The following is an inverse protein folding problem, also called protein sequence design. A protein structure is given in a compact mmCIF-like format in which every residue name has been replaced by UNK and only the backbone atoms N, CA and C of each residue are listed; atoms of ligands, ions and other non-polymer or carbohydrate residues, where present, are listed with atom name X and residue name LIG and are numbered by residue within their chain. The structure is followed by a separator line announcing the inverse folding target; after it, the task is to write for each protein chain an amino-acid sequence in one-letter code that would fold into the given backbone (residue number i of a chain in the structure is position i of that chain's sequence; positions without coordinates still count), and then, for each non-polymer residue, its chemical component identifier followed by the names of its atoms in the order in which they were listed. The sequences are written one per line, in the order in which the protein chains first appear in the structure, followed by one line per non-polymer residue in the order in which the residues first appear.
data_IF_192383975491
#
_entry.id   IF_192383975491
#
_cell.length_a   1.000
_cell.length_b   1.000
_cell.length_c   1.000
_cell.angle_alpha   90.00
_cell.angle_beta   90.00
_cell.angle_gamma   90.00
#
_symmetry.space_group_name_H-M   'P 1'
#
loop_
_entity.id
_entity.type
_entity.pdbx_description
1 polymer ?
#
# COMPACT_ATOMS: atom_id res chain seq x y z
N UNK A 1 5.55 4.48 -26.49
CA UNK A 1 5.08 5.05 -25.92
C UNK A 1 4.95 6.85 -25.86
N UNK A 2 4.04 6.92 -25.53
CA UNK A 2 3.94 8.84 -25.95
C UNK A 2 5.01 9.55 -24.80
N UNK A 3 5.22 10.74 -25.18
CA UNK A 3 6.25 11.31 -24.05
C UNK A 3 5.32 11.69 -22.79
N UNK A 4 4.34 11.43 -22.49
CA UNK A 4 3.86 12.25 -21.46
C UNK A 4 3.50 10.58 -21.02
N UNK A 5 3.04 9.49 -21.25
CA UNK A 5 3.55 8.01 -20.36
C UNK A 5 5.02 7.61 -20.04
N UNK A 6 5.95 8.02 -20.87
CA UNK A 6 7.54 8.28 -20.18
C UNK A 6 7.81 8.84 -19.03
N UNK A 7 7.05 10.35 -19.42
CA UNK A 7 7.29 11.43 -18.09
C UNK A 7 6.69 10.55 -16.56
N UNK A 8 5.76 10.09 -16.33
CA UNK A 8 4.89 9.89 -15.57
C UNK A 8 5.13 8.48 -14.94
N UNK A 9 6.21 7.21 -15.81
CA UNK A 9 6.78 6.52 -15.50
C UNK A 9 7.96 7.30 -14.95
N UNK A 10 9.01 7.77 -15.11
CA UNK A 10 9.85 8.52 -14.55
C UNK A 10 9.49 9.65 -13.17
N UNK A 11 8.83 9.84 -13.49
CA UNK A 11 8.22 10.95 -11.83
C UNK A 11 7.70 9.80 -11.12
N UNK A 12 7.23 8.36 -11.18
CA UNK A 12 6.80 7.55 -10.31
C UNK A 12 8.57 6.41 -9.93
N UNK A 13 9.56 6.58 -11.17
CA UNK A 13 10.66 5.76 -10.77
C UNK A 13 11.36 7.24 -9.13
N UNK A 14 11.66 8.29 -9.64
CA UNK A 14 12.51 9.39 -8.91
C UNK A 14 11.32 9.18 -7.30
N UNK A 15 10.30 9.58 -7.59
CA UNK A 15 9.59 9.81 -6.10
C UNK A 15 9.73 8.71 -5.66
N UNK A 16 9.65 7.46 -5.50
CA UNK A 16 9.23 6.20 -4.94
C UNK A 16 10.48 5.87 -4.48
N UNK A 17 11.92 6.01 -5.06
CA UNK A 17 13.15 6.15 -5.16
C UNK A 17 13.75 6.94 -3.75
N UNK A 18 13.05 8.48 -4.25
CA UNK A 18 13.47 9.43 -2.78
C UNK A 18 12.76 8.81 -1.55
N UNK A 19 11.39 8.41 -1.86
CA UNK A 19 10.43 8.31 -0.46
C UNK A 19 10.68 6.87 -0.11
N UNK A 20 11.70 5.74 -0.47
CA UNK A 20 11.69 4.76 -0.10
C UNK A 20 13.21 4.76 0.77
N UNK A 21 13.91 5.19 0.07
CA UNK A 21 15.68 5.72 0.25
C UNK A 21 15.53 6.25 2.11
N UNK A 22 14.65 7.55 1.59
CA UNK A 22 14.69 8.75 2.75
C UNK A 22 13.85 7.89 4.05
N UNK A 23 12.76 7.55 3.95
CA UNK A 23 11.45 6.31 5.11
C UNK A 23 13.12 5.95 5.52
N UNK A 24 13.12 5.44 5.15
CA UNK A 24 14.38 4.17 6.20
C UNK A 24 15.18 4.84 6.57
N UNK A 25 16.15 5.50 5.98
CA UNK A 25 17.62 6.37 6.76
C UNK A 25 16.38 7.41 7.40
N UNK A 26 15.56 7.94 7.91
CA UNK A 26 15.04 8.39 8.40
C UNK A 26 15.23 7.75 9.86
N UNK A 27 14.51 6.39 9.93
CA UNK A 27 14.25 5.33 11.01
C UNK A 27 15.58 5.45 11.67
N UNK A 28 16.31 4.92 10.67
CA UNK A 28 18.06 4.21 10.89
C UNK A 28 18.99 5.71 11.47
N UNK A 29 18.43 6.79 11.44
CA UNK A 29 19.59 8.19 11.60
C UNK A 29 18.87 8.00 13.25
N UNK A 30 17.64 8.10 13.26
CA UNK A 30 16.77 8.65 14.62
C UNK A 30 16.95 7.36 15.85
N UNK A 31 17.49 5.92 15.25
CA UNK A 31 18.01 5.00 15.72
C UNK A 31 19.19 5.18 16.40
N UNK A 32 19.88 5.66 15.62
CA UNK A 32 21.49 5.78 15.61
C UNK A 32 22.03 6.98 16.43
N UNK A 33 21.04 8.07 16.67
CA UNK A 33 21.27 9.40 17.74
C UNK A 33 20.67 9.00 18.68
N UNK A 34 19.52 8.35 19.02
CA UNK A 34 18.55 8.27 20.18
C UNK A 34 18.62 7.04 20.75
N UNK A 35 19.67 5.65 20.08
CA UNK A 35 19.31 4.05 20.46
C UNK A 35 17.63 4.00 20.93
N UNK A 36 16.91 4.41 20.38
CA UNK A 36 15.48 3.91 20.90
C UNK A 36 14.54 3.44 19.18
N UNK A 37 14.28 2.22 19.30
CA UNK A 37 13.69 1.65 18.56
C UNK A 37 12.17 1.99 18.29
N UNK A 38 11.68 2.86 19.48
CA UNK A 38 10.40 3.17 19.59
C UNK A 38 10.36 4.84 18.90
N UNK A 39 11.41 5.18 19.51
CA UNK A 39 11.57 6.93 18.35
C UNK A 39 11.82 6.80 17.25
N UNK A 40 12.52 5.83 16.89
CA UNK A 40 12.66 5.47 15.50
C UNK A 40 11.12 4.52 14.58
N UNK A 41 10.98 3.98 15.25
CA UNK A 41 9.49 3.64 14.46
C UNK A 41 8.64 4.87 14.73
N UNK A 42 8.18 5.92 15.29
CA UNK A 42 7.47 7.04 15.55
C UNK A 42 7.57 7.65 14.04
N UNK A 43 9.10 7.42 13.62
CA UNK A 43 8.81 8.56 12.03
C UNK A 43 7.99 8.17 11.19
N UNK A 44 7.61 6.43 10.94
CA UNK A 44 6.21 5.87 10.36
C UNK A 44 4.98 7.04 10.74
N UNK A 45 4.79 6.97 12.00
CA UNK A 45 3.51 7.93 12.27
C UNK A 45 3.56 9.05 12.05
N UNK A 46 4.73 9.86 11.77
CA UNK A 46 4.61 10.92 10.92
C UNK A 46 4.44 10.81 9.64
N UNK A 47 5.05 10.20 8.94
CA UNK A 47 4.15 9.84 7.55
C UNK A 47 3.06 9.22 7.01
N UNK A 48 2.57 8.64 8.20
CA UNK A 48 1.60 7.90 7.79
C UNK A 48 0.03 8.95 8.24
N UNK A 49 0.35 9.70 9.69
CA UNK A 49 -0.79 10.44 10.27
C UNK A 49 -1.63 11.36 9.56
N UNK A 50 -0.79 12.61 8.35
CA UNK A 50 -1.33 12.93 7.57
C UNK A 50 -2.20 12.38 6.42
N UNK A 51 -2.44 10.89 6.72
CA UNK A 51 -3.13 10.37 5.48
C UNK A 51 -5.15 10.33 6.62
N UNK A 52 -4.95 10.83 7.32
CA UNK A 52 -6.34 11.16 7.91
C UNK A 52 -6.89 12.23 7.68
N UNK A 53 -5.89 13.21 7.28
CA UNK A 53 -6.59 14.34 6.54
C UNK A 53 -6.40 14.69 5.15
N UNK A 54 -6.39 13.19 4.39
CA UNK A 54 -7.03 13.08 2.99
C UNK A 54 -7.83 13.88 2.67
N UNK A 55 -9.14 13.64 3.58
CA UNK A 55 -10.30 14.43 2.50
C UNK A 55 -10.07 15.55 2.93
N UNK A 56 -9.53 16.65 3.97
CA UNK A 56 -9.36 18.24 3.95
C UNK A 56 -8.18 18.33 2.86
N UNK A 57 -7.08 17.92 3.15
CA UNK A 57 -5.88 18.33 1.66
C UNK A 57 -6.52 17.61 0.49
N UNK A 58 -7.36 16.72 -0.20
CA UNK A 58 -8.47 16.57 -0.80
C UNK A 58 -8.80 17.68 -1.32
N UNK A 59 -9.75 18.59 -0.57
CA UNK A 59 -10.46 19.55 -0.77
C UNK A 59 -9.82 20.54 -1.54
N UNK A 60 -8.41 20.83 -1.42
CA UNK A 60 -7.10 21.89 -1.62
C UNK A 60 -6.88 21.85 -2.49
N UNK A 61 -6.38 20.26 -3.42
CA UNK A 61 -5.86 19.98 -4.20
C UNK A 61 -7.05 20.36 -5.31
N UNK A 62 -8.45 19.86 -5.23
CA UNK A 62 -9.95 20.60 -5.96
C UNK A 62 -9.95 21.69 -6.23
N UNK A 63 -9.35 22.44 -5.33
CA UNK A 63 -10.05 23.78 -5.73
C UNK A 63 -8.35 24.70 -6.08
N UNK A 64 -7.31 24.32 -6.36
CA UNK A 64 -6.05 24.55 -6.63
C UNK A 64 -5.65 24.00 -8.32
N UNK A 65 -4.94 24.76 -9.29
CA UNK A 65 -4.55 24.59 -10.25
C UNK A 65 -3.29 23.61 -10.45
N UNK A 66 -3.83 21.92 -10.82
CA UNK A 66 -3.37 20.86 -10.45
C UNK A 66 -1.60 20.63 -10.79
N UNK A 67 -1.12 21.66 -12.18
CA UNK A 67 0.28 21.16 -12.20
C UNK A 67 1.01 22.16 -11.63
N UNK A 68 0.83 23.56 -10.90
CA UNK A 68 1.48 23.99 -10.25
C UNK A 68 1.32 23.66 -8.96
N UNK A 69 0.28 23.10 -8.39
CA UNK A 69 0.23 22.49 -7.08
C UNK A 69 1.02 21.43 -7.07
N UNK A 70 1.53 20.58 -7.87
CA UNK A 70 2.35 19.24 -7.95
C UNK A 70 3.75 19.86 -7.83
N UNK A 71 4.15 20.82 -8.95
CA UNK A 71 5.28 21.19 -8.53
C UNK A 71 5.67 22.12 -7.15
N UNK A 72 4.71 23.17 -6.87
CA UNK A 72 4.60 23.97 -5.59
C UNK A 72 5.31 22.94 -4.43
N UNK A 73 4.41 21.90 -4.12
CA UNK A 73 4.52 20.99 -3.26
C UNK A 73 5.97 19.91 -3.54
N UNK A 74 6.34 19.63 -4.43
CA UNK A 74 7.69 18.88 -4.96
C UNK A 74 8.58 19.75 -4.33
N UNK A 75 8.95 21.28 -4.85
CA UNK A 75 9.73 21.98 -4.73
C UNK A 75 9.41 22.73 -3.08
N UNK A 76 8.68 22.67 -2.29
CA UNK A 76 8.81 22.81 -0.80
C UNK A 76 8.94 21.55 0.11
N UNK A 77 8.77 20.20 -0.60
CA UNK A 77 9.63 19.52 0.10
C UNK A 77 10.71 18.78 -0.55
N UNK A 78 11.46 19.59 -1.30
CA UNK A 78 12.73 19.33 -1.78
C UNK A 78 13.67 20.60 -1.01
N UNK A 79 12.66 21.69 -0.07
CA UNK A 79 13.07 22.74 0.43
C UNK A 79 13.41 21.91 2.15
N UNK A 80 12.28 21.16 2.48
CA UNK A 80 11.91 20.91 4.00
C UNK A 80 13.19 19.60 4.07
N UNK A 81 13.18 19.16 2.75
CA UNK A 81 14.24 18.34 2.88
C UNK A 81 16.09 18.48 3.45
N UNK A 82 16.09 19.41 3.01
CA UNK A 82 17.02 20.15 2.90
C UNK A 82 17.73 20.45 3.84
N UNK A 83 17.01 20.73 4.70
CA UNK A 83 16.73 21.47 6.23
C UNK A 83 17.54 20.21 7.07
N UNK A 84 17.14 19.09 6.52
CA UNK A 84 18.18 17.97 7.60
C UNK A 84 19.44 17.94 7.39
N UNK A 85 20.17 18.69 7.07
CA UNK A 85 21.62 19.42 6.44
C UNK A 85 22.14 20.05 8.01
N UNK A 86 20.96 20.74 8.71
CA UNK A 86 21.32 21.18 10.45
C UNK A 86 21.08 19.91 11.30
N UNK A 87 20.65 18.56 11.23
CA UNK A 87 20.67 17.62 11.99
C UNK A 87 22.16 17.29 12.81
N UNK A 88 22.79 17.21 13.26
CA UNK A 88 23.93 16.91 13.67
C UNK A 88 24.35 16.62 15.17
N UNK A 89 23.37 17.06 15.72
CA UNK A 89 22.90 15.87 17.29
C UNK A 89 21.86 15.69 17.79
N UNK A 90 21.20 14.40 19.09
CA UNK A 90 20.41 14.03 19.28
C UNK A 90 19.24 15.10 19.48
N UNK A 91 19.18 16.31 19.98
CA UNK A 91 18.36 17.41 20.18
C UNK A 91 17.92 17.78 19.16
N UNK A 92 17.83 17.91 17.69
CA UNK A 92 17.65 17.91 16.60
C UNK A 92 17.06 16.91 16.18
N UNK A 93 16.66 15.71 16.74
CA UNK A 93 15.99 14.54 15.85
C UNK A 93 14.44 15.03 15.80
N UNK A 94 14.27 15.86 16.55
CA UNK A 94 12.55 16.76 15.84
C UNK A 94 12.44 17.50 14.55
N UNK A 95 13.99 17.42 14.11
CA UNK A 95 13.64 17.81 12.52
C UNK A 95 13.33 17.03 11.70
N UNK A 96 13.75 15.50 12.05
CA UNK A 96 13.54 14.18 11.13
C UNK A 96 12.03 14.24 10.96
N UNK A 97 11.46 14.13 12.58
CA UNK A 97 10.26 13.85 12.71
C UNK A 97 9.32 15.30 11.87
N UNK A 98 9.64 16.33 11.87
CA UNK A 98 8.85 17.11 11.21
C UNK A 98 9.10 17.14 9.69
N UNK A 99 9.87 16.60 8.70
CA UNK A 99 10.31 16.55 7.89
C UNK A 99 9.46 15.33 7.31
N UNK A 100 9.59 14.04 8.42
CA UNK A 100 8.77 12.99 7.83
C UNK A 100 7.30 13.29 7.85
N UNK A 101 6.34 13.89 8.50
CA UNK A 101 5.24 14.53 8.35
C UNK A 101 5.06 16.38 7.58
N UNK A 102 5.81 16.46 7.04
CA UNK A 102 5.91 16.89 5.64
C UNK A 102 5.64 16.22 4.54
N UNK A 103 6.69 15.29 4.59
CA UNK A 103 6.66 13.93 3.35
C UNK A 103 5.34 13.09 3.40
N UNK A 104 4.27 12.97 4.91
CA UNK A 104 3.00 12.33 4.49
C UNK A 104 1.82 13.18 3.83
N UNK A 105 1.93 14.61 4.33
CA UNK A 105 1.26 15.84 3.52
C UNK A 105 1.51 15.98 2.35
N UNK A 106 2.62 15.65 1.46
CA UNK A 106 3.40 16.10 0.61
C UNK A 106 3.39 14.83 -0.14
N UNK A 107 2.73 13.60 0.16
CA UNK A 107 2.45 12.60 -0.56
C UNK A 107 0.77 12.63 -0.85
N UNK A 108 0.15 12.82 -0.16
CA UNK A 108 -1.30 12.81 0.06
C UNK A 108 -1.67 14.39 -0.88
N UNK A 109 -0.90 15.25 -1.17
CA UNK A 109 -1.18 15.84 -2.22
C UNK A 109 -0.86 15.62 -3.90
N UNK A 110 0.39 14.87 -3.52
CA UNK A 110 0.90 14.25 -4.55
C UNK A 110 -0.04 12.97 -5.38
N UNK A 111 -0.69 12.17 -4.54
CA UNK A 111 -1.17 11.40 -4.79
C UNK A 111 -3.11 11.60 -5.28
N UNK A 112 -3.28 12.50 -4.64
CA UNK A 112 -4.45 13.09 -5.38
C UNK A 112 -4.66 14.07 -6.30
N UNK A 113 -3.24 14.51 -6.65
CA UNK A 113 -3.10 15.58 -7.51
C UNK A 113 -2.68 14.59 -8.98
N UNK A 114 -2.46 13.96 -9.21
CA UNK A 114 -1.52 13.17 -10.04
C UNK A 114 -2.73 11.99 -10.30
N UNK A 115 -3.39 11.11 -9.58
CA UNK A 115 -4.71 11.05 -9.97
C UNK A 115 -5.88 11.61 -11.05
N UNK A 116 -5.79 13.25 -10.51
CA UNK A 116 -6.70 13.97 -11.49
C UNK A 116 -5.74 13.98 -12.69
N UNK A 117 -4.57 14.46 -12.49
CA UNK A 117 -3.57 15.31 -13.87
C UNK A 117 -3.77 14.22 -15.02
N UNK A 118 -3.49 12.66 -14.52
CA UNK A 118 -3.49 11.35 -15.24
C UNK A 118 -3.92 11.47 -16.66
N UNK A 119 -5.57 11.26 -16.08
CA UNK A 119 -6.75 11.55 -17.37
C UNK A 119 -6.66 12.86 -18.29
N UNK A 120 -5.90 13.72 -17.73
CA UNK A 120 -5.53 15.40 -18.21
C UNK A 120 -5.14 14.96 -19.50
N UNK A 121 -3.46 14.06 -19.22
CA UNK A 121 -2.82 14.35 -19.75
C UNK A 121 -2.46 13.07 -20.84
N UNK A 122 -3.35 12.01 -20.80
CA UNK A 122 -3.54 10.43 -21.22
C UNK A 122 -4.57 10.19 -22.00
N UNK A 123 -4.80 9.80 -23.13
CA UNK A 123 -5.47 8.85 -23.51
C UNK A 123 -6.27 7.88 -22.93
N UNK A 124 -7.17 7.81 -22.56
CA UNK A 124 -8.52 6.68 -22.09
C UNK A 124 -7.88 5.27 -21.67
N UNK A 125 -7.22 4.83 -23.41
CA UNK A 125 -7.09 3.61 -23.57
C UNK A 125 -5.39 2.99 -23.23
N UNK A 126 -4.70 4.13 -22.86
CA UNK A 126 -2.83 4.44 -22.22
C UNK A 126 -2.90 4.15 -20.71
N UNK A 127 -4.53 4.62 -20.09
CA UNK A 127 -4.45 4.72 -18.89
C UNK A 127 -3.80 3.59 -17.91
N UNK A 128 -4.00 2.40 -18.48
CA UNK A 128 -4.36 1.11 -17.84
C UNK A 128 -2.93 0.74 -17.57
N UNK A 129 -2.21 0.69 -19.32
CA UNK A 129 -0.76 0.59 -19.39
C UNK A 129 0.12 1.76 -18.83
N UNK A 130 -0.26 2.97 -18.41
CA UNK A 130 0.59 3.57 -18.05
C UNK A 130 0.74 3.02 -16.32
N UNK A 131 -0.27 3.03 -15.77
CA UNK A 131 -0.39 3.03 -14.59
C UNK A 131 0.23 1.36 -14.15
N UNK A 132 -0.06 0.23 -15.03
CA UNK A 132 0.72 -0.91 -14.55
C UNK A 132 2.31 -0.72 -14.80
N UNK A 133 2.75 0.06 -15.42
CA UNK A 133 4.30 0.77 -15.76
C UNK A 133 5.11 1.14 -14.39
N UNK A 134 4.07 2.04 -14.03
CA UNK A 134 4.05 2.73 -12.59
C UNK A 134 4.13 2.25 -11.42
N UNK A 135 3.20 1.40 -11.22
CA UNK A 135 2.95 0.41 -10.24
C UNK A 135 4.28 -1.05 -10.51
N UNK A 136 4.57 -1.03 -11.26
CA UNK A 136 5.74 -2.12 -11.42
C UNK A 136 7.28 -0.87 -11.00
N UNK A 137 6.97 0.20 -11.14
CA UNK A 137 8.36 1.32 -10.83
C UNK A 137 7.76 1.00 -9.22
N UNK A 138 7.15 1.18 -8.84
CA UNK A 138 7.17 1.67 -7.25
C UNK A 138 7.54 0.20 -6.49
N UNK A 139 7.02 -0.75 -6.90
CA UNK A 139 7.75 -2.12 -6.68
C UNK A 139 9.03 -2.00 -6.60
N UNK A 140 9.39 -1.82 -7.61
CA UNK A 140 10.95 -2.14 -7.89
C UNK A 140 12.11 -1.05 -7.26
N UNK A 141 11.16 -0.02 -7.05
CA UNK A 141 11.96 1.02 -6.09
C UNK A 141 11.91 0.14 -4.71
N UNK A 142 11.47 -0.42 -3.92
CA UNK A 142 11.08 -0.75 -2.64
C UNK A 142 12.56 -1.54 -2.63
N UNK A 143 12.31 -2.52 -4.16
CA UNK A 143 13.46 -3.05 -3.41
C UNK A 143 15.17 -2.71 -3.35
N UNK A 144 15.26 -1.57 -4.20
CA UNK A 144 16.78 -1.16 -4.66
C UNK A 144 16.56 0.25 -3.94
N UNK A 145 15.75 0.97 -3.41
CA UNK A 145 16.24 2.21 -2.97
C UNK A 145 16.15 2.28 -1.22
N UNK A 146 15.81 1.19 -0.71
CA UNK A 146 16.59 0.84 1.11
C UNK A 146 18.17 0.46 0.74
N UNK A 147 18.64 -0.13 -0.24
CA UNK A 147 20.02 -0.47 -0.49
C UNK A 147 20.92 0.73 -0.16
N UNK A 148 20.12 1.43 -1.28
CA UNK A 148 21.11 2.07 -2.16
C UNK A 148 20.92 3.68 -1.01
N UNK A 149 19.89 3.57 -0.58
CA UNK A 149 19.53 4.94 0.89
C UNK A 149 20.74 4.64 1.92
N UNK A 150 21.13 3.53 2.48
CA UNK A 150 21.14 3.05 3.71
C UNK A 150 23.01 2.88 3.16
N UNK A 151 22.96 1.84 2.36
CA UNK A 151 24.75 2.56 1.79
C UNK A 151 25.16 3.91 1.77
N UNK A 152 24.28 4.75 1.20
CA UNK A 152 24.77 6.18 0.92
C UNK A 152 24.94 6.92 2.38
N UNK A 153 24.09 6.39 3.71
CA UNK A 153 24.13 6.86 5.22
C UNK A 153 24.90 6.27 5.52
N UNK A 154 25.44 4.40 5.37
CA UNK A 154 26.64 4.68 5.57
C UNK A 154 28.27 4.98 5.29
N UNK A 155 28.18 5.56 4.02
CA UNK A 155 29.16 6.32 3.46
C UNK A 155 29.73 7.47 4.18
N UNK A 156 28.51 8.11 3.73
CA UNK A 156 28.33 9.49 3.91
C UNK A 156 27.64 10.33 5.00
N UNK A 157 27.21 9.61 6.10
CA UNK A 157 25.64 9.90 6.50
C UNK A 157 24.58 10.74 6.50
N UNK A 158 23.73 10.99 6.78
CA UNK A 158 22.71 11.26 7.14
C UNK A 158 22.54 13.04 5.59
N UNK A 159 23.05 13.34 5.94
CA UNK A 159 23.31 14.70 5.12
C UNK A 159 23.58 14.08 3.55
N UNK A 160 24.09 13.60 3.41
CA UNK A 160 24.42 12.62 1.80
C UNK A 160 22.94 12.27 1.20
N UNK A 161 21.99 11.43 2.75
CA UNK A 161 20.93 10.72 2.11
C UNK A 161 19.91 12.48 1.82
N UNK A 162 19.58 13.22 2.45
CA UNK A 162 19.09 14.33 2.42
C UNK A 162 19.20 15.06 1.42
N UNK A 163 20.39 15.40 0.79
CA UNK A 163 20.84 15.87 -0.55
C UNK A 163 20.13 15.33 -1.96
N UNK A 164 20.62 13.69 -1.98
CA UNK A 164 20.07 12.93 -2.58
C UNK A 164 18.35 12.92 -2.85
N UNK A 165 17.92 12.92 -1.58
CA UNK A 165 16.40 13.04 -1.53
C UNK A 165 15.82 14.06 -2.07
N UNK A 166 16.31 14.90 -1.69
CA UNK A 166 16.26 16.64 -2.09
C UNK A 166 16.05 16.89 -3.34
N UNK A 167 17.05 15.92 -4.32
CA UNK A 167 17.36 15.87 -5.58
C UNK A 167 16.11 15.68 -6.66
N UNK A 168 15.86 14.30 -5.79
CA UNK A 168 14.32 13.70 -6.67
C UNK A 168 12.94 14.19 -6.33
N UNK A 169 12.73 15.32 -5.78
CA UNK A 169 11.61 16.13 -5.93
C UNK A 169 11.78 17.16 -6.75
N UNK A 170 13.04 17.63 -6.91
CA UNK A 170 13.67 18.80 -7.74
C UNK A 170 13.19 18.37 -9.35
N UNK A 171 13.60 16.96 -9.79
CA UNK A 171 13.66 16.75 -10.86
C UNK A 171 12.71 16.19 -11.05
N UNK A 172 11.74 15.87 -10.60
CA UNK A 172 9.72 15.60 -10.42
C UNK A 172 8.87 16.70 -10.70
N UNK A 173 9.79 18.08 -10.33
CA UNK A 173 9.04 19.59 -10.35
C UNK A 173 9.12 19.84 -11.86
N UNK A 174 10.59 18.97 -12.24
CA UNK A 174 11.19 19.67 -13.58
C UNK A 174 10.30 18.73 -14.31
N UNK A 175 10.16 18.00 -14.36
CA UNK A 175 9.20 16.46 -15.27
C UNK A 175 8.02 17.02 -15.30
N UNK A 176 6.92 17.97 -14.11
CA UNK A 176 6.15 17.96 -14.04
C UNK A 176 6.01 19.47 -15.12
N UNK A 177 7.16 20.30 -14.90
CA UNK A 177 7.34 21.10 -15.29
C UNK A 177 6.98 21.08 -17.55
N UNK A 178 7.07 19.84 -17.82
CA UNK A 178 7.82 19.38 -19.25
C UNK A 178 5.92 18.58 -19.16
N UNK A 179 4.85 18.20 -18.88
CA UNK A 179 3.77 18.32 -19.27
C UNK A 179 2.90 18.55 -20.49
N UNK A 180 2.65 18.13 -21.18
CA UNK A 180 1.86 18.50 -22.55
C UNK A 180 0.19 18.46 -21.66
N UNK A 181 -0.43 19.31 -21.48
CA UNK A 181 -1.51 19.09 -21.02
C UNK A 181 -2.73 19.53 -21.96
N UNK A 182 -3.81 18.39 -22.60
CA UNK A 182 -4.66 19.08 -23.41
C UNK A 182 -5.65 19.70 -22.45
N UNK A 183 -5.97 21.02 -22.95
CA UNK A 183 -7.08 21.46 -22.65
C UNK A 183 -8.33 20.70 -22.05
N UNK A 184 -8.15 20.00 -20.81
CA UNK A 184 -9.79 19.61 -20.36
C UNK A 184 -10.71 20.27 -19.63
N UNK A 185 -11.96 20.47 -20.15
CA UNK A 185 -12.83 21.23 -19.68
C UNK A 185 -13.05 20.71 -18.02
N UNK A 186 -13.09 21.33 -16.90
CA UNK A 186 -13.14 21.32 -15.67
C UNK A 186 -14.37 20.21 -15.71
N UNK A 187 -14.39 19.26 -16.07
CA UNK A 187 -15.72 18.19 -15.61
C UNK A 187 -16.17 18.37 -14.34
N UNK A 188 -17.12 18.48 -14.15
CA UNK A 188 -17.67 18.99 -12.41
C UNK A 188 -17.85 17.40 -11.83
N UNK A 189 -17.26 16.78 -11.17
CA UNK A 189 -16.57 15.57 -10.45
C UNK A 189 -16.95 16.08 -9.70
N UNK A 190 -18.31 14.83 -8.87
CA UNK A 190 -19.29 15.33 -8.14
C UNK A 190 -18.39 14.91 -6.91
N UNK A 191 -19.31 16.22 -6.14
CA UNK A 191 -18.17 16.35 -5.03
C UNK A 191 -18.45 15.49 -4.16
N UNK A 192 -17.29 14.75 -3.32
CA UNK A 192 -17.14 13.56 -2.76
C UNK A 192 -18.05 13.91 -1.10
N UNK A 193 -19.29 13.83 -1.01
CA UNK A 193 -20.35 14.06 0.37
C UNK A 193 -20.55 12.28 0.80
N UNK A 194 -19.68 12.23 2.02
CA UNK A 194 -19.98 11.28 2.51
C UNK A 194 -19.47 10.07 2.68
N UNK A 195 -18.58 9.85 3.75
CA UNK A 195 -17.33 8.61 4.36
C UNK A 195 -18.34 7.62 4.36
N UNK A 196 -19.78 8.11 5.36
CA UNK A 196 -21.27 6.91 5.48
C UNK A 196 -21.64 6.24 4.53
N UNK A 197 -21.84 6.90 3.27
CA UNK A 197 -21.86 5.94 2.36
C UNK A 197 -21.06 5.05 1.71
N UNK A 198 -20.26 5.51 1.81
CA UNK A 198 -18.91 4.49 1.55
C UNK A 198 -18.71 3.21 2.23
N UNK A 199 -19.04 3.74 3.92
CA UNK A 199 -19.25 2.23 4.85
C UNK A 199 -20.00 1.73 4.69
N UNK A 200 -21.20 2.10 4.58
CA UNK A 200 -22.58 1.00 4.42
C UNK A 200 -22.37 0.42 3.24
N UNK A 201 -21.82 0.57 2.06
CA UNK A 201 -21.52 -0.36 1.39
C UNK A 201 -20.53 -1.52 1.70
N UNK A 202 -19.34 -0.92 1.86
CA UNK A 202 -18.41 -1.93 2.97
C UNK A 202 -18.55 -3.15 3.92
N UNK A 203 -19.92 -2.25 5.09
CA UNK A 203 -20.64 -3.14 5.73
C UNK A 203 -21.45 -3.94 5.35
N UNK A 204 -22.06 -3.53 4.15
CA UNK A 204 -22.99 -4.35 3.97
C UNK A 204 -22.70 -5.92 2.93
N UNK A 205 -21.51 -6.03 2.25
CA UNK A 205 -21.25 -6.75 2.00
C UNK A 205 -20.58 -7.75 2.48
N UNK A 206 -20.95 -9.03 2.72
CA UNK A 206 -19.97 -9.90 3.52
C UNK A 206 -18.11 -10.26 2.72
N UNK A 207 -18.15 -10.10 1.65
CA UNK A 207 -17.03 -10.61 0.70
C UNK A 207 -16.28 -9.04 0.90
N UNK A 208 -16.43 -8.14 0.91
CA UNK A 208 -15.74 -6.84 1.14
C UNK A 208 -15.34 -6.50 2.30
N UNK A 209 -16.60 -6.73 3.42
CA UNK A 209 -15.86 -6.17 4.40
C UNK A 209 -15.01 -7.40 5.30
N UNK A 210 -15.03 -8.60 4.87
CA UNK A 210 -13.61 -9.28 5.27
C UNK A 210 -12.62 -9.06 4.98
N UNK A 211 -12.53 -8.79 3.44
CA UNK A 211 -11.28 -8.21 2.14
C UNK A 211 -10.45 -7.30 3.22
N UNK A 212 -11.38 -6.02 3.34
CA UNK A 212 -10.94 -5.47 3.57
C UNK A 212 -10.59 -4.97 5.02
N UNK A 213 -10.93 -5.78 6.08
CA UNK A 213 -11.00 -5.87 7.58
C UNK A 213 -9.68 -6.33 7.76
N UNK A 214 -9.05 -7.84 6.47
CA UNK A 214 -7.81 -8.49 6.83
C UNK A 214 -6.94 -7.35 6.21
N UNK A 215 -6.65 -6.95 5.15
CA UNK A 215 -5.86 -5.99 5.00
C UNK A 215 -5.85 -4.80 5.55
N UNK A 216 -7.01 -4.23 6.39
CA UNK A 216 -6.65 -2.92 7.35
C UNK A 216 -5.92 -3.76 8.77
N UNK A 217 -6.26 -4.96 9.26
CA UNK A 217 -5.51 -5.53 10.36
C UNK A 217 -4.28 -6.17 10.37
N UNK A 218 -4.01 -6.62 9.10
CA UNK A 218 -2.43 -6.76 8.59
C UNK A 218 -1.67 -5.57 8.26
N UNK A 219 -1.93 -4.44 7.60
CA UNK A 219 -1.22 -3.00 8.01
C UNK A 219 -0.79 -2.58 9.27
N UNK A 220 -2.66 -2.77 9.56
CA UNK A 220 -2.34 -2.32 11.15
C UNK A 220 -1.21 -3.08 12.08
N UNK A 221 -1.23 -4.59 12.17
CA UNK A 221 -0.13 -5.42 12.50
C UNK A 221 1.12 -5.07 12.07
N UNK A 222 0.99 -4.49 10.65
CA UNK A 222 2.78 -4.42 10.05
C UNK A 222 3.18 -3.19 10.58
N UNK A 223 2.56 -1.70 10.89
CA UNK A 223 2.45 -0.45 11.91
C UNK A 223 3.31 -1.20 13.23
N UNK A 224 2.35 -1.58 14.14
CA UNK A 224 2.63 -2.13 15.51
C UNK A 224 4.15 -2.94 16.20
N UNK A 225 3.78 -3.81 14.47
CA UNK A 225 5.47 -4.95 14.71
C UNK A 225 7.02 -4.26 14.01
N UNK A 226 6.57 -2.83 13.94
CA UNK A 226 7.86 -1.84 13.19
C UNK A 226 8.90 -2.09 14.41
N UNK A 227 8.49 -1.08 15.27
CA UNK A 227 9.69 -1.07 16.78
C UNK A 227 10.10 -2.11 17.42
N UNK A 228 9.27 -3.42 17.17
CA UNK A 228 9.47 -4.54 17.55
C UNK A 228 11.20 -5.23 16.86
N UNK A 229 10.67 -5.07 15.69
CA UNK A 229 11.48 -5.80 14.63
C UNK A 229 12.51 -5.00 14.69
N UNK A 230 12.88 -3.37 14.70
CA UNK A 230 14.11 -2.67 14.99
C UNK A 230 14.91 -3.09 16.31
N UNK A 231 14.14 -3.66 17.00
CA UNK A 231 14.59 -4.04 18.52
C UNK A 231 15.09 -5.31 18.64
N UNK A 232 14.71 -6.47 17.36
CA UNK A 232 14.91 -7.62 17.89
C UNK A 232 16.59 -7.23 16.63
N UNK A 233 16.62 -6.88 15.65
CA UNK A 233 17.76 -6.72 14.79
C UNK A 233 18.88 -5.83 16.09
N UNK A 234 18.68 -5.06 16.56
CA UNK A 234 19.97 -4.16 17.37
C UNK A 234 19.92 -4.40 18.54
N UNK A 235 18.81 -4.56 18.87
CA UNK A 235 19.20 -5.16 20.59
C UNK A 235 18.64 -6.63 21.28
N UNK A 236 18.48 -7.85 20.56
CA UNK A 236 17.99 -9.26 20.64
C UNK A 236 19.26 -9.67 19.61
N UNK A 237 19.60 -8.95 18.74
CA UNK A 237 20.47 -9.42 17.80
C UNK A 237 22.07 -8.95 17.50
N UNK A 238 22.25 -7.81 18.04
CA UNK A 238 23.24 -7.26 18.07
C UNK A 238 23.81 -6.78 16.74
N UNK A 239 22.85 -6.55 15.73
CA UNK A 239 23.07 -6.12 14.29
C UNK A 239 22.98 -5.06 13.98
N UNK A 240 24.15 -4.41 13.44
CA UNK A 240 23.88 -3.12 12.50
C UNK A 240 22.64 -2.70 11.72
N UNK A 241 22.61 -1.58 12.30
CA UNK A 241 21.55 -0.56 11.82
C UNK A 241 21.26 -0.89 10.48
N UNK A 242 22.11 -0.73 9.80
CA UNK A 242 22.29 -0.93 7.99
C UNK A 242 21.52 -2.19 8.04
N UNK A 243 21.66 -3.33 8.76
CA UNK A 243 20.78 -4.69 8.46
C UNK A 243 19.42 -4.03 8.11
N UNK A 244 18.79 -3.47 8.68
CA UNK A 244 17.05 -3.18 8.39
C UNK A 244 16.49 -2.86 6.79
N UNK A 245 18.04 -2.29 6.10
CA UNK A 245 18.03 -2.20 4.71
C UNK A 245 18.07 -3.91 3.83
N UNK A 246 18.29 -4.62 4.15
CA UNK A 246 18.61 -6.35 3.54
C UNK A 246 16.99 -6.62 4.18
N UNK A 247 16.50 -6.20 5.33
CA UNK A 247 14.85 -6.85 5.55
C UNK A 247 14.50 -6.00 4.70
N UNK A 248 13.99 -4.59 4.54
CA UNK A 248 13.29 -4.21 3.89
C UNK A 248 13.45 -4.13 2.25
N UNK A 249 14.51 -4.88 1.88
CA UNK A 249 14.73 -5.07 -0.11
C UNK A 249 14.15 -6.60 0.38
N UNK A 250 14.12 -7.54 1.15
CA UNK A 250 14.27 -9.06 1.30
C UNK A 250 12.18 -8.62 0.95
N UNK A 251 11.76 -7.95 2.02
CA UNK A 251 10.21 -7.91 2.47
C UNK A 251 9.58 -7.06 0.64
N UNK A 252 10.87 -6.38 -0.16
CA UNK A 252 10.38 -5.30 -1.24
C UNK A 252 10.27 -6.83 -2.35
N UNK A 253 11.75 -7.74 -2.21
CA UNK A 253 11.63 -9.02 -3.41
C UNK A 253 10.06 -9.94 -2.74
N UNK A 254 9.74 -10.13 -1.67
CA UNK A 254 8.29 -10.56 -1.33
C UNK A 254 7.53 -10.02 -2.46
N UNK A 255 7.37 -9.05 -1.94
CA UNK A 255 6.05 -8.34 -2.66
C UNK A 255 6.45 -8.37 -4.47
N UNK A 256 7.48 -8.55 -5.10
CA UNK A 256 6.94 -8.22 -6.13
C UNK A 256 6.75 -10.04 -7.01
N UNK A 257 7.59 -11.16 -6.41
CA UNK A 257 6.95 -12.70 -5.96
C UNK A 257 5.83 -12.47 -6.25
N UNK A 258 5.01 -11.94 -4.88
CA UNK A 258 4.02 -12.20 -4.38
C UNK A 258 3.10 -11.61 -5.81
N UNK A 259 3.15 -10.14 -5.88
CA UNK A 259 2.14 -9.29 -6.89
C UNK A 259 2.31 -10.08 -8.36
N UNK A 260 3.19 -10.72 -8.82
CA UNK A 260 3.30 -11.73 -10.29
C UNK A 260 2.26 -12.95 -10.12
N UNK A 261 2.21 -13.46 -8.79
CA UNK A 261 1.17 -14.82 -8.87
C UNK A 261 0.22 -14.22 -8.42
N UNK A 262 -0.43 -13.13 -7.64
CA UNK A 262 -1.47 -13.07 -6.50
C UNK A 262 -2.60 -12.95 -7.72
N UNK A 263 -2.17 -12.32 -8.96
CA UNK A 263 -3.65 -12.53 -10.01
C UNK A 263 -4.13 -13.33 -10.15
N UNK A 264 -3.81 -14.58 -10.77
CA UNK A 264 -3.96 -15.76 -11.15
C UNK A 264 -4.38 -16.60 -10.23
N UNK A 265 -3.64 -16.53 -8.86
CA UNK A 265 -4.60 -16.83 -7.42
C UNK A 265 -6.12 -16.62 -7.22
N UNK A 266 -6.32 -15.45 -7.35
CA UNK A 266 -6.99 -14.45 -7.08
C UNK A 266 -8.25 -15.29 -8.49
N UNK A 267 -8.15 -15.26 -9.35
CA UNK A 267 -8.87 -15.94 -10.60
C UNK A 267 -9.12 -17.29 -10.13
N UNK A 268 -8.43 -18.21 -9.66
CA UNK A 268 -8.31 -19.54 -9.23
C UNK A 268 -9.28 -19.72 -8.03
N UNK A 269 -8.59 -19.48 -6.83
CA UNK A 269 -9.60 -19.08 -5.51
C UNK A 269 -10.42 -18.20 -5.09
N UNK A 270 -10.62 -17.30 -5.72
CA UNK A 270 -11.33 -16.40 -5.33
C UNK A 270 -10.33 -15.06 -4.32
N UNK A 271 -10.88 -13.57 -3.74
CA UNK A 271 -10.33 -12.86 -3.24
C UNK A 271 -10.44 -13.31 -1.77
N UNK A 272 -11.18 -13.73 -1.09
CA UNK A 272 -11.36 -14.25 0.28
C UNK A 272 -10.40 -15.42 0.77
N UNK A 273 -10.04 -16.15 0.03
CA UNK A 273 -8.87 -17.13 0.14
C UNK A 273 -7.94 -16.61 0.07
N UNK A 274 -7.67 -16.29 -1.09
CA UNK A 274 -6.16 -15.19 -1.03
C UNK A 274 -6.03 -13.92 -0.14
N UNK A 275 -7.18 -13.65 0.62
CA UNK A 275 -6.83 -12.19 1.66
C UNK A 275 -6.50 -13.60 2.82
N UNK A 276 -7.26 -14.38 3.04
CA UNK A 276 -6.46 -15.46 4.01
C UNK A 276 -5.50 -16.01 4.45
N UNK A 277 -4.89 -16.44 2.90
CA UNK A 277 -3.35 -17.21 2.88
C UNK A 277 -2.30 -15.79 2.85
N UNK A 278 -2.84 -14.38 2.32
CA UNK A 278 -2.07 -13.49 2.43
C UNK A 278 -1.80 -13.12 4.60
N UNK A 279 -2.97 -13.10 4.84
CA UNK A 279 -2.68 -12.59 6.16
C UNK A 279 -2.25 -13.84 7.10
N UNK A 280 -2.19 -15.07 6.64
CA UNK A 280 -1.44 -16.10 7.28
C UNK A 280 -0.04 -15.79 6.96
N UNK A 281 -0.09 -16.19 5.70
CA UNK A 281 1.94 -16.03 5.32
C UNK A 281 2.51 -14.45 6.16
N UNK A 282 1.84 -13.75 6.07
CA UNK A 282 2.14 -12.66 7.14
C UNK A 282 2.24 -12.72 8.46
N UNK A 283 1.72 -13.29 8.92
CA UNK A 283 1.82 -14.02 10.17
C UNK A 283 2.97 -14.81 10.66
N UNK A 284 3.31 -15.68 9.74
CA UNK A 284 4.20 -16.94 9.52
C UNK A 284 5.59 -16.06 9.06
N UNK A 285 5.75 -14.67 8.44
CA UNK A 285 6.95 -14.02 8.57
C UNK A 285 7.05 -13.49 9.58
N UNK A 286 6.24 -13.13 10.94
CA UNK A 286 6.41 -12.45 11.83
C UNK A 286 7.09 -13.67 12.84
N UNK A 287 6.28 -14.59 12.94
CA UNK A 287 7.20 -15.88 13.06
C UNK A 287 8.33 -16.13 13.07
N UNK A 288 8.87 -16.23 11.99
CA UNK A 288 9.97 -16.47 11.58
C UNK A 288 11.03 -15.02 11.76
N UNK A 289 10.55 -14.13 12.34
CA UNK A 289 11.33 -12.78 12.67
C UNK A 289 11.80 -13.37 14.13
N UNK A 290 11.01 -13.82 15.00
CA UNK A 290 11.28 -14.50 16.27
C UNK A 290 12.18 -15.18 16.73
N UNK A 291 13.24 -15.67 15.29
CA UNK A 291 14.21 -16.95 15.49
C UNK A 291 15.36 -16.03 16.09
N UNK A 292 16.41 -17.01 16.70
CA UNK A 292 17.57 -15.92 16.67
C UNK A 292 18.37 -15.83 15.85
N UNK A 293 18.49 -16.06 14.54
CA UNK A 293 18.92 -16.30 13.67
C UNK A 293 18.76 -15.26 12.27
N UNK A 294 19.97 -14.59 12.14
CA UNK A 294 19.71 -13.36 10.93
C UNK A 294 19.16 -14.24 9.73
N UNK A 295 19.39 -15.04 9.00
CA UNK A 295 18.61 -15.65 7.83
C UNK A 295 17.26 -15.66 8.37
N UNK A 296 16.52 -16.24 8.92
CA UNK A 296 15.29 -16.52 9.63
C UNK A 296 14.73 -15.20 9.33
N UNK A 297 15.07 -13.58 9.72
CA UNK A 297 14.75 -12.51 9.53
C UNK A 297 14.30 -11.69 8.26
N UNK A 298 15.47 -12.58 7.57
CA UNK A 298 15.52 -12.33 5.87
C UNK A 298 14.41 -13.29 5.14
N UNK A 299 14.15 -14.11 5.68
CA UNK A 299 13.12 -15.49 5.10
C UNK A 299 11.83 -14.77 5.48
N UNK A 300 11.51 -14.41 7.13
CA UNK A 300 10.22 -13.84 7.36
C UNK A 300 10.15 -12.69 6.43
N UNK A 301 11.15 -11.72 6.18
CA UNK A 301 10.45 -10.52 5.64
C UNK A 301 10.15 -11.14 4.19
N UNK A 302 10.89 -11.64 3.13
CA UNK A 302 10.12 -12.03 2.21
C UNK A 302 8.72 -13.20 2.12
N UNK A 303 8.54 -13.81 3.06
CA UNK A 303 7.48 -14.91 3.23
C UNK A 303 6.36 -13.40 3.69
N UNK A 304 6.56 -12.55 4.57
CA UNK A 304 6.16 -11.49 5.10
C UNK A 304 5.62 -10.15 3.72
N UNK A 305 6.39 -9.93 3.30
CA UNK A 305 6.43 -9.43 1.89
C UNK A 305 5.57 -9.96 0.43
N UNK A 306 5.21 -11.38 0.51
CA UNK A 306 4.70 -11.78 -0.45
C UNK A 306 3.06 -11.68 0.42
N UNK A 307 2.99 -11.91 1.73
CA UNK A 307 1.79 -12.28 2.48
C UNK A 307 0.82 -10.54 2.44
N UNK A 308 1.51 -9.42 2.67
CA UNK A 308 0.64 -8.49 3.02
C UNK A 308 0.27 -7.92 1.73
N UNK A 309 0.95 -7.86 0.42
CA UNK A 309 0.72 -7.47 -0.97
C UNK A 309 -1.07 -8.13 -1.03
N UNK A 310 -0.27 -9.52 -0.98
CA UNK A 310 -1.89 -10.43 -1.11
C UNK A 310 -3.15 -10.14 -0.46
N UNK A 311 -3.28 -9.70 1.03
CA UNK A 311 -4.01 -9.01 1.34
C UNK A 311 -4.86 -7.96 0.86
N UNK A 312 -3.66 -6.91 0.58
CA UNK A 312 -4.11 -5.66 0.11
C UNK A 312 -4.67 -5.70 -1.31
N UNK A 313 -3.98 -6.20 -2.37
CA UNK A 313 -4.62 -6.88 -3.54
C UNK A 313 -6.19 -7.42 -3.65
N UNK A 314 -6.30 -8.33 -2.77
CA UNK A 314 -7.99 -9.14 -2.77
C UNK A 314 -8.49 -8.68 -1.95
N UNK A 315 -8.28 -7.05 -1.11
CA UNK A 315 -9.34 -6.24 -0.64
C UNK A 315 -9.85 -5.06 -2.36
N UNK A 316 -8.34 -4.92 -2.33
CA UNK A 316 -8.52 -3.79 -3.63
C UNK A 316 -9.78 -4.42 -4.99
N UNK A 317 -9.13 -5.51 -5.26
CA UNK A 317 -9.96 -6.22 -5.94
C UNK A 317 -11.42 -6.72 -5.53
N UNK A 318 -11.69 -7.17 -4.47
CA UNK A 318 -13.07 -7.25 -3.93
C UNK A 318 -14.27 -5.92 -4.16
N UNK A 319 -13.12 -5.21 -3.58
CA UNK A 319 -14.05 -3.43 -3.84
C UNK A 319 -14.18 -3.27 -5.47
N UNK A 320 -13.34 -3.31 -6.38
CA UNK A 320 -13.27 -3.33 -7.62
C UNK A 320 -14.60 -3.86 -8.61
N UNK A 321 -14.83 -5.21 -8.12
CA UNK A 321 -15.63 -5.88 -8.73
C UNK A 321 -16.81 -5.73 -7.72
N UNK A 322 -16.80 -5.57 -6.84
CA UNK A 322 -18.01 -5.56 -5.77
C UNK A 322 -18.92 -4.16 -5.48
N UNK A 323 -18.50 -3.13 -6.25
CA UNK A 323 -19.58 -1.86 -6.26
C UNK A 323 -19.25 -1.26 -7.47
N UNK A 324 -20.57 -0.69 -7.83
CA UNK A 324 -20.87 -0.39 -9.10
C UNK A 324 -20.62 0.97 -9.41
N UNK A 325 -20.32 1.01 -10.81
CA UNK A 325 -19.16 2.35 -11.40
C UNK A 325 -19.54 3.79 -10.81
N UNK A 326 -20.36 3.68 -10.61
CA UNK A 326 -21.46 5.24 -10.38
C UNK A 326 -20.73 5.37 -8.52
N UNK A 327 -20.61 4.60 -7.72
CA UNK A 327 -20.09 4.63 -6.18
C UNK A 327 -18.64 4.47 -6.16
N UNK A 328 -18.25 3.40 -7.13
CA UNK A 328 -16.39 2.98 -7.17
C UNK A 328 -15.32 3.66 -6.52
N UNK A 329 -15.56 5.11 -6.72
CA UNK A 329 -14.52 6.30 -6.61
C UNK A 329 -14.53 6.34 -4.81
N UNK A 330 -16.10 6.61 -4.17
CA UNK A 330 -16.21 6.78 -3.14
C UNK A 330 -16.06 5.64 -1.90
N UNK A 331 -16.66 4.46 -2.26
CA UNK A 331 -16.08 3.03 -1.57
C UNK A 331 -14.32 2.90 -1.91
N UNK A 332 -13.81 3.49 -2.94
CA UNK A 332 -12.31 3.07 -3.12
C UNK A 332 -11.72 3.97 -1.83
N UNK A 333 -12.12 5.13 -2.22
CA UNK A 333 -11.73 5.92 -0.83
C UNK A 333 -11.88 5.75 0.18
N UNK A 334 -12.88 5.41 0.99
CA UNK A 334 -13.30 4.50 2.01
C UNK A 334 -12.74 3.84 2.41
N UNK A 335 -12.27 2.63 1.53
CA UNK A 335 -11.64 1.58 2.37
C UNK A 335 -10.30 1.71 2.16
N UNK A 336 -10.26 2.51 1.48
CA UNK A 336 -8.53 2.90 1.53
C UNK A 336 -8.18 3.74 2.43
N UNK A 337 -8.86 4.06 3.37
CA UNK A 337 -9.25 5.36 4.69
C UNK A 337 -9.17 4.07 5.78
N UNK A 338 -9.92 3.20 5.54
CA UNK A 338 -10.31 2.33 6.24
C UNK A 338 -9.03 1.00 6.50
N UNK A 339 -8.60 1.06 5.60
CA UNK A 339 -7.07 0.01 5.47
C UNK A 339 -6.22 0.55 6.59
N UNK A 340 -5.89 2.18 5.66
CA UNK A 340 -4.15 2.36 5.84
C UNK A 340 -4.69 4.02 6.91
N UNK A 341 -6.13 3.90 7.57
CA UNK A 341 -6.13 4.80 8.74
C UNK A 341 -5.65 3.83 9.88
N UNK A 342 -5.53 3.10 10.26
CA UNK A 342 -5.36 2.33 11.63
C UNK A 342 -4.04 2.38 12.07
N UNK A 343 -2.98 2.42 11.22
CA UNK A 343 -1.70 2.30 10.92
C UNK A 343 -1.47 3.27 12.07
N UNK A 344 -1.69 4.59 11.64
CA UNK A 344 -1.41 5.55 12.42
C UNK A 344 -1.60 5.68 13.92
N UNK A 345 -2.30 4.95 14.29
CA UNK A 345 -2.49 4.36 15.94
C UNK A 345 -1.56 3.00 16.18
N UNK A 346 -1.52 1.88 15.36
CA UNK A 346 -0.64 1.22 15.71
C UNK A 346 0.45 1.56 15.84
N UNK A 347 1.46 2.05 14.90
CA UNK A 347 2.71 2.41 15.11
C UNK A 347 2.72 3.04 16.55
N UNK A 348 2.30 3.99 17.39
CA UNK A 348 2.81 4.13 19.11
C UNK A 348 2.16 3.14 19.75
N UNK A 349 1.38 2.43 19.84
CA UNK A 349 1.12 1.66 20.88
C UNK A 349 2.21 0.35 20.42
N UNK A 350 2.66 0.16 19.29
CA UNK A 350 3.61 -0.91 19.18
C UNK A 350 5.05 -0.15 19.65
N UNK A 351 5.39 1.04 19.06
CA UNK A 351 6.42 1.13 20.10
C UNK A 351 6.54 1.26 21.44
N UNK A 352 4.96 1.39 22.20
CA UNK A 352 4.86 1.30 23.37
C UNK A 352 4.95 -0.35 24.01
N UNK A 353 4.43 -0.48 23.33
CA UNK A 353 4.46 -2.35 23.47
C UNK A 353 6.00 -3.01 23.63
N UNK A 354 6.66 -2.32 22.61
CA UNK A 354 8.30 -3.35 22.80
C UNK A 354 8.87 -3.04 23.68
N UNK A 355 8.44 -2.21 24.86
CA UNK A 355 9.00 -2.46 26.33
C UNK A 355 8.54 -3.93 27.11
N UNK A 356 7.46 -4.66 26.48
CA UNK A 356 7.07 -5.85 26.91
C UNK A 356 7.56 -6.91 26.04
N UNK A 357 8.86 -6.37 25.98
CA UNK A 357 9.64 -7.37 25.15
C UNK A 357 9.10 -8.14 23.27
N UNK A 358 10.25 -7.37 22.34
CA UNK A 358 10.46 -7.31 20.82
C UNK A 358 9.30 -8.77 20.29
N UNK A 359 9.51 -10.03 21.01
CA UNK A 359 9.28 -11.44 20.51
C UNK A 359 8.13 -11.63 20.95
N UNK A 360 7.83 -11.29 22.16
CA UNK A 360 6.31 -11.52 22.40
C UNK A 360 5.58 -10.39 21.84
N UNK A 361 6.09 -9.27 21.60
CA UNK A 361 5.02 -8.27 20.09
C UNK A 361 4.98 -8.93 19.29
N UNK A 362 5.72 -9.71 18.58
CA UNK A 362 5.45 -10.05 17.33
C UNK A 362 4.76 -11.39 17.51
N UNK A 363 4.98 -12.45 17.95
CA UNK A 363 4.47 -13.82 18.18
C UNK A 363 2.65 -13.04 18.58
N UNK A 364 2.79 -11.70 20.06
CA UNK A 364 1.26 -11.16 20.05
C UNK A 364 0.41 -11.13 18.50
N UNK A 365 1.06 -10.04 17.69
CA UNK A 365 0.96 -9.94 16.30
C UNK A 365 0.94 -10.90 15.15
N UNK A 366 1.11 -12.37 15.37
CA UNK A 366 1.26 -13.40 14.51
C UNK A 366 0.02 -13.88 14.98
N UNK A 367 -0.27 -13.80 16.43
CA UNK A 367 -1.83 -14.41 16.96
C UNK A 367 -2.78 -14.17 16.36
N UNK A 368 -2.84 -12.63 16.70
CA UNK A 368 -4.10 -11.73 16.17
C UNK A 368 -4.46 -12.25 14.50
N UNK A 369 -3.09 -11.95 13.82
CA UNK A 369 -3.44 -12.50 12.04
C UNK A 369 -4.47 -13.71 12.15
N UNK A 370 -3.31 -14.89 12.78
CA UNK A 370 -3.95 -16.35 12.25
C UNK A 370 -5.08 -16.38 13.28
N UNK A 371 -5.81 -15.53 14.22
CA UNK A 371 -6.87 -15.65 15.04
C UNK A 371 -7.89 -15.36 13.74
N UNK A 372 -7.63 -14.22 13.19
CA UNK A 372 -8.38 -13.50 12.11
C UNK A 372 -8.64 -14.16 10.68
N UNK A 373 -8.04 -14.61 10.54
CA UNK A 373 -7.48 -15.86 9.28
C UNK A 373 -8.93 -17.10 9.69
N UNK A 374 -8.45 -17.36 10.79
CA UNK A 374 -9.16 -18.66 11.37
C UNK A 374 -10.74 -18.26 11.53
N UNK A 375 -11.00 -17.32 11.67
CA UNK A 375 -12.43 -16.49 12.09
C UNK A 375 -12.97 -16.74 10.65
N UNK A 376 -12.27 -16.49 9.95
CA UNK A 376 -12.52 -15.87 7.74
C UNK A 376 -12.90 -17.20 7.65
N UNK A 377 -12.12 -18.17 7.69
CA UNK A 377 -12.02 -19.34 7.23
C UNK A 377 -13.16 -20.51 7.72
N UNK A 378 -13.47 -19.81 8.91
CA UNK A 378 -14.65 -21.38 9.85
C UNK A 378 -16.17 -20.57 9.41
N UNK A 379 -16.11 -18.89 8.97
CA UNK A 379 -16.99 -18.58 8.40
C UNK A 379 -17.68 -18.65 7.04
N UNK A 380 -16.57 -18.93 6.21
CA UNK A 380 -17.01 -19.21 4.85
C UNK A 380 -17.02 -20.43 4.79
N UNK A 381 -16.90 -21.45 5.60
CA UNK A 381 -16.88 -22.78 5.75
C UNK A 381 -18.51 -23.11 5.92
N UNK A 382 -18.69 -22.09 7.47
CA UNK A 382 -20.09 -22.70 7.28
C UNK A 382 -21.49 -21.95 6.31
N UNK A 383 -21.07 -21.08 5.64
CA UNK A 383 -21.59 -20.46 4.65
C UNK A 383 -22.27 -21.17 3.44
N UNK A 384 -20.94 -22.42 3.25
CA UNK A 384 -21.87 -23.29 2.73
C UNK A 384 -22.94 -24.30 2.81
N UNK A 385 -23.57 -24.60 2.28
CA UNK A 385 -24.74 -25.21 2.27
C UNK A 385 -25.00 -26.87 2.46
N UNK A 386 -24.94 -28.16 3.10
CA UNK A 386 -24.24 -29.21 3.22
C UNK A 386 -25.01 -29.65 2.43
N UNK A 387 -24.98 -29.74 0.99
CA UNK A 387 -25.45 -30.37 -0.01
C UNK A 387 -24.77 -30.24 -1.55
N UNK A 388 -23.54 -30.33 -1.94
CA UNK A 388 -23.23 -30.70 -3.14
C UNK A 388 -22.33 -31.83 -3.03
N UNK A 389 -22.79 -33.19 -2.52
CA UNK A 389 -22.53 -34.29 -2.80
C UNK A 389 -22.09 -34.50 -5.10
N UNK A 390 -21.23 -34.75 -5.59
CA UNK A 390 -21.24 -35.15 -6.57
C UNK A 390 -22.45 -35.69 -7.14
N UNK A 391 -22.33 -34.97 -8.83
CA UNK A 391 -23.37 -35.75 -9.87
C UNK A 391 -22.68 -37.06 -10.02
N UNK A 392 -23.57 -38.08 -9.39
CA UNK A 392 -23.55 -39.80 -9.95
C UNK A 392 -23.28 -39.54 -11.36
N UNK A 393 -22.52 -40.08 -11.52
CA UNK A 393 -22.52 -40.86 -13.28
C UNK A 393 -23.50 -41.96 -13.27
N UNK A 394 -24.11 -41.37 -14.58
CA UNK A 394 -25.26 -42.62 -14.67
C UNK A 394 -26.84 -41.96 -14.66
N UNK A 395 -27.20 -40.83 -15.88
CA UNK A 395 -28.62 -40.39 -16.22
C UNK A 395 -28.39 -40.07 -17.11
N UNK A 396 -29.31 -40.74 -18.31
CA UNK A 396 -29.35 -40.77 -19.72
C UNK A 396 -30.26 -39.67 -19.97
N UNK A 397 -29.73 -38.47 -21.01
CA UNK A 397 -30.13 -38.13 -21.06
C UNK A 397 -31.93 -37.58 -21.83
N UNK A 398 -32.33 -37.01 -20.57
CA UNK A 398 -34.06 -36.68 -20.65
C UNK A 398 -34.50 -35.80 -21.86
N UNK A 399 -34.45 -36.18 -23.15
CA UNK A 399 -35.33 -35.25 -24.13
C UNK A 399 -36.42 -34.63 -23.65
N UNK A 400 -36.47 -33.11 -23.09
CA UNK A 400 -37.44 -32.52 -23.08
C UNK A 400 -37.80 -31.71 -24.16
N UNK A 401 -39.16 -32.44 -24.44
CA UNK A 401 -40.34 -31.42 -25.59
C UNK A 401 -40.59 -30.59 -24.79
N UNK A 402 -40.28 -29.08 -25.83
CA UNK A 402 -41.18 -27.86 -25.19
C UNK A 402 -41.76 -27.78 -26.31
N UNK A 403 -43.37 -28.18 -26.08
CA UNK A 403 -44.66 -27.72 -26.55
C UNK A 403 -44.75 -26.06 -26.60
N UNK A 404 -44.46 -26.02 -27.90
CA UNK A 404 -45.03 -24.45 -27.88
C UNK A 404 -46.57 -24.13 -28.27
N UNK A 405 -47.10 -23.21 -27.34
CA UNK A 405 -48.71 -23.50 -27.55
C UNK A 405 -48.67 -22.43 -28.88
N UNK A 406 -49.16 -22.18 -30.03
CA UNK A 406 -49.88 -22.00 -30.68
C UNK A 406 -50.35 -20.65 -31.08
N UNK A 407 -50.05 -19.86 -31.76
CA UNK A 407 -50.86 -18.74 -32.65
C UNK A 407 -50.12 -18.23 -33.74
N UNK A 408 -50.73 -18.22 -34.76
CA UNK A 408 -50.51 -18.20 -36.34
C UNK A 408 -49.79 -16.24 -36.11
N UNK A 409 -49.02 -16.54 -37.31
CA UNK A 409 -48.87 -15.38 -38.19
C UNK A 409 -47.06 -15.90 -39.08
N UNK A 410 -47.42 -16.49 -40.48
CA UNK A 410 -46.49 -16.65 -41.37
C UNK A 410 -45.57 -14.80 -41.60
N UNK A 411 -44.20 -15.12 -40.92
CA UNK A 411 -43.45 -14.35 -41.43
C UNK A 411 -42.81 -14.92 -42.89
N UNK A 412 -42.32 -14.38 -44.22
CA UNK A 412 -41.68 -14.36 -45.24
C UNK A 412 -40.60 -13.91 -44.85
N UNK A 413 -39.08 -14.48 -45.06
CA UNK A 413 -37.89 -13.84 -45.56
C UNK A 413 -37.70 -14.23 -46.58
N UNK A 414 -37.49 -13.50 -47.40
CA UNK A 414 -36.73 -13.61 -48.62
C UNK A 414 -35.87 -12.10 -48.87
N UNK A 415 -34.46 -12.69 -48.94
CA UNK A 415 -33.89 -11.16 -49.38
C UNK A 415 -32.13 -11.60 -48.37
#
# INVERSE_FOLDING_TARGET
MRRNAVVFVAISLLSDFGSSAMSLVASIWILDLTGSASRAALAGLCVYAPTLLGPWLGGLVDRAPRRPLLIATNLLLAAVLLSLLAVRSPAQTWLIFAVAGAYGISYVLLDAGESALLPAALPTNELGAVNGWRSSAQEGMKLVAPLAGVALYAWQGGAAVAVLSAAMPLAVAALYATLRLTSVSRADAPRARGLRAGLSVLAGRGVLRTTVALAALSIAVSGFATAAQYEVVTGVLDLATTFLAVLASAQGAGSLLGGLVVGRLIARRGVTVVGVAGTALFAAGLVARCLPWWPALVVGGVIGGIGLPWTLIAAVTAVQAGTPSALLGRVSATANTVMFGPIALAIPLGAAAVHLGARATLLGCAAVCLGAAGVVLRRSRSAQPPGSAEPTRGGKPMQSSYMCPSAGKRCSCAG
#
